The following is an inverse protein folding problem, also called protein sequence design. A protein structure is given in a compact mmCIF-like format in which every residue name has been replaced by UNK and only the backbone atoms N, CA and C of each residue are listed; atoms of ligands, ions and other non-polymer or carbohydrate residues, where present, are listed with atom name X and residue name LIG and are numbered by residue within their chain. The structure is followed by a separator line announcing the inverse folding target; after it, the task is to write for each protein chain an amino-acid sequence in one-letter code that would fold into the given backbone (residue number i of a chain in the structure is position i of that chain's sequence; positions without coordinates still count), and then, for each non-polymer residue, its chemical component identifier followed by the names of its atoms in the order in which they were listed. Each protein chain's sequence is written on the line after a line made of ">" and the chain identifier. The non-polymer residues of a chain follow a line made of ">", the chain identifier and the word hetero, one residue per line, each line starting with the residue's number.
data_IF_538576685648
#
_entry.id   IF_538576685648
#
_cell.length_a   1.000
_cell.length_b   1.000
_cell.length_c   1.000
_cell.angle_alpha   90.00
_cell.angle_beta   90.00
_cell.angle_gamma   90.00
#
_symmetry.space_group_name_H-M   'P 1'
#
loop_
_entity.id
_entity.type
_entity.pdbx_description
1 polymer ?
#
# COMPACT_ATOMS: atom_id res chain seq x y z
N UNK A 1 -19.11 -25.71 -12.37
CA UNK A 1 -17.67 -24.30 -12.86
C UNK A 1 -16.64 -24.72 -11.57
N UNK A 2 -15.72 -24.56 -12.12
CA UNK A 2 -14.54 -25.21 -10.92
C UNK A 2 -13.94 -23.86 -10.29
N UNK A 3 -13.27 -23.76 -8.63
CA UNK A 3 -12.87 -22.55 -8.51
C UNK A 3 -11.72 -21.56 -9.01
N UNK A 4 -11.03 -22.46 -9.61
CA UNK A 4 -9.98 -21.42 -10.60
C UNK A 4 -10.82 -20.72 -11.45
N UNK A 5 -11.51 -21.18 -12.30
CA UNK A 5 -12.17 -20.77 -13.42
C UNK A 5 -13.46 -19.57 -13.02
N UNK A 6 -14.02 -19.64 -11.54
CA UNK A 6 -14.59 -18.80 -10.57
C UNK A 6 -13.68 -17.39 -10.46
N UNK A 7 -12.85 -17.78 -10.26
CA UNK A 7 -11.75 -16.47 -9.65
C UNK A 7 -11.13 -15.66 -10.90
N UNK A 8 -11.20 -16.24 -11.56
CA UNK A 8 -10.94 -15.59 -13.42
C UNK A 8 -12.39 -14.61 -13.49
N UNK A 9 -13.03 -14.80 -13.51
CA UNK A 9 -14.65 -14.62 -13.83
C UNK A 9 -14.94 -13.60 -12.52
N UNK A 10 -14.17 -13.41 -11.33
CA UNK A 10 -13.94 -12.63 -10.19
C UNK A 10 -13.75 -11.77 -10.68
N UNK A 11 -12.23 -11.38 -10.88
CA UNK A 11 -11.00 -10.35 -11.49
C UNK A 11 -11.67 -10.00 -12.77
N UNK A 12 -12.04 -11.03 -13.62
CA UNK A 12 -12.37 -9.57 -14.78
C UNK A 12 -13.91 -8.54 -15.12
N UNK A 13 -14.92 -9.08 -13.75
CA UNK A 13 -15.94 -8.68 -13.56
C UNK A 13 -15.38 -7.07 -12.58
N UNK A 14 -14.46 -7.46 -11.70
CA UNK A 14 -14.07 -6.31 -10.81
C UNK A 14 -12.93 -5.73 -11.39
N UNK A 15 -12.04 -5.62 -12.35
CA UNK A 15 -11.22 -5.16 -13.02
C UNK A 15 -11.53 -3.60 -13.33
N UNK A 16 -12.33 -3.57 -13.87
CA UNK A 16 -13.17 -2.67 -14.44
C UNK A 16 -13.42 -1.76 -13.36
N UNK A 17 -14.75 -2.32 -12.59
CA UNK A 17 -15.07 -1.97 -11.30
C UNK A 17 -13.82 -1.06 -10.43
N UNK A 18 -12.91 -1.77 -10.38
CA UNK A 18 -11.99 -0.80 -9.28
C UNK A 18 -11.22 0.18 -10.20
N UNK A 19 -11.37 0.91 -10.87
CA UNK A 19 -10.88 1.70 -11.48
C UNK A 19 -9.00 2.06 -11.85
N UNK A 20 -8.48 2.30 -10.92
CA UNK A 20 -6.87 2.12 -11.00
C UNK A 20 -6.47 1.01 -10.34
N UNK A 21 -5.26 0.93 -10.75
CA UNK A 21 -4.39 -0.01 -9.62
C UNK A 21 -2.72 0.64 -9.93
N UNK A 22 -2.04 0.48 -8.66
CA UNK A 22 -0.66 0.33 -8.89
C UNK A 22 -0.12 -0.51 -7.78
N UNK A 23 1.38 -0.89 -8.24
CA UNK A 23 2.27 -1.44 -7.69
C UNK A 23 3.66 -0.88 -7.53
N UNK A 24 4.57 -0.99 -6.68
CA UNK A 24 5.47 -0.08 -6.15
C UNK A 24 6.31 -0.78 -5.59
N UNK A 25 7.85 -0.99 -5.31
CA UNK A 25 8.73 -1.36 -4.33
C UNK A 25 9.15 0.11 -3.34
N UNK A 26 9.78 -0.39 -2.48
CA UNK A 26 10.05 0.82 -1.29
C UNK A 26 11.07 0.91 -0.83
N UNK A 27 11.49 1.89 -0.21
CA UNK A 27 12.71 1.87 0.67
C UNK A 27 12.38 3.04 1.63
N UNK A 28 12.69 2.08 3.02
CA UNK A 28 12.12 3.20 3.89
C UNK A 28 13.10 2.54 5.02
N UNK A 29 12.70 3.74 6.14
CA UNK A 29 13.28 3.86 7.57
C UNK A 29 12.12 3.90 8.76
N UNK A 30 12.75 2.73 9.51
CA UNK A 30 11.76 2.36 11.12
C UNK A 30 12.30 1.81 12.18
N UNK A 31 13.43 2.77 12.75
CA UNK A 31 14.23 2.52 13.54
C UNK A 31 15.26 2.26 13.28
N UNK A 32 15.23 1.31 11.89
CA UNK A 32 16.43 0.23 10.39
C UNK A 32 15.84 0.54 9.21
N UNK A 33 16.93 0.40 8.16
CA UNK A 33 16.26 0.68 7.17
C UNK A 33 15.20 -0.72 6.82
N UNK A 34 14.65 -0.71 5.62
CA UNK A 34 13.93 -1.38 5.47
C UNK A 34 13.63 -1.45 3.79
N UNK A 35 13.22 -2.69 3.44
CA UNK A 35 13.12 -2.37 1.62
C UNK A 35 11.94 -3.31 1.61
N UNK A 36 11.00 -3.14 0.92
CA UNK A 36 9.69 -3.82 0.46
C UNK A 36 8.81 -3.35 -0.94
N UNK A 37 7.80 -3.93 -0.88
CA UNK A 37 7.07 -3.19 -2.05
C UNK A 37 5.07 -3.21 -1.30
N UNK A 38 4.73 -3.15 -2.13
CA UNK A 38 2.74 -2.97 -1.88
C UNK A 38 2.15 -2.66 -3.29
N UNK A 39 0.89 -2.38 -3.08
CA UNK A 39 0.24 -2.26 -4.34
C UNK A 39 -0.94 -1.75 -3.79
N UNK A 40 -1.98 -1.28 -4.51
CA UNK A 40 -3.27 -0.54 -4.05
C UNK A 40 -4.65 -0.80 -5.41
N UNK A 41 -5.25 -1.35 -5.18
CA UNK A 41 -6.72 -1.54 -6.13
C UNK A 41 -7.52 0.14 -5.43
N UNK A 42 -7.98 1.05 -6.33
CA UNK A 42 -8.97 1.90 -6.24
C UNK A 42 -10.42 1.84 -7.11
N UNK A 43 -11.32 2.50 -6.40
CA UNK A 43 -12.36 2.28 -6.61
C UNK A 43 -13.22 3.70 -5.85
N UNK A 44 -13.75 4.48 -6.63
CA UNK A 44 -14.70 5.60 -6.18
C UNK A 44 -14.34 6.10 -4.89
N UNK A 45 -12.99 6.60 -5.04
CA UNK A 45 -12.45 7.38 -4.00
C UNK A 45 -11.74 6.21 -2.65
N UNK A 46 -11.60 5.17 -2.57
CA UNK A 46 -11.46 4.01 -1.58
C UNK A 46 -9.93 3.24 -2.35
N UNK A 47 -9.02 3.16 -1.62
CA UNK A 47 -7.91 2.07 -1.95
C UNK A 47 -8.04 0.67 -0.58
N UNK A 48 -7.79 -0.41 -1.61
CA UNK A 48 -7.63 -1.13 -0.86
C UNK A 48 -6.61 -1.53 -1.05
N UNK A 49 -5.35 -2.54 -0.60
CA UNK A 49 -4.00 -3.07 -0.74
C UNK A 49 -3.29 -3.28 0.05
N UNK A 50 -1.98 -3.80 0.50
CA UNK A 50 -0.93 -4.06 0.91
C UNK A 50 0.41 -3.97 0.86
N UNK A 51 0.84 -3.60 1.67
CA UNK A 51 2.30 -3.55 1.59
C UNK A 51 3.38 -5.14 2.53
N UNK A 52 4.14 -5.20 2.21
CA UNK A 52 5.06 -6.03 2.88
C UNK A 52 6.65 -5.25 2.83
N UNK A 53 7.13 -5.89 4.01
CA UNK A 53 8.78 -5.14 4.14
C UNK A 53 9.59 -6.36 4.80
N UNK A 54 11.14 -5.88 4.80
CA UNK A 54 12.27 -6.93 5.43
C UNK A 54 13.13 -5.82 5.70
N UNK A 55 14.32 -5.95 6.37
CA UNK A 55 15.20 -5.87 7.18
C UNK A 55 15.89 -6.13 8.22
N UNK A 56 17.15 -5.31 9.05
CA UNK A 56 17.77 -6.39 10.00
C UNK A 56 16.86 -5.90 11.42
N UNK A 57 15.52 -5.36 11.50
CA UNK A 57 14.46 -5.75 12.55
C UNK A 57 13.37 -7.00 11.96
N UNK A 58 13.55 -7.42 11.32
CA UNK A 58 12.66 -8.26 10.84
C UNK A 58 12.02 -8.53 9.12
N UNK A 59 10.70 -9.02 9.47
CA UNK A 59 9.89 -8.81 8.05
C UNK A 59 8.01 -8.81 8.83
N UNK A 60 7.63 -8.24 8.42
CA UNK A 60 6.04 -7.60 8.36
C UNK A 60 5.02 -6.92 6.89
N UNK A 61 4.30 -7.38 7.05
CA UNK A 61 3.07 -7.15 6.27
C UNK A 61 1.67 -6.60 6.46
N UNK A 62 0.85 -5.22 5.83
CA UNK A 62 -0.40 -5.14 6.49
C UNK A 62 -1.08 -5.11 5.09
N UNK A 63 -2.41 -5.63 5.31
CA UNK A 63 -3.92 -5.28 4.64
C UNK A 63 -4.29 -3.31 4.82
N UNK A 64 -4.44 -3.03 3.78
CA UNK A 64 -4.66 -1.63 4.05
C UNK A 64 -5.91 -1.02 3.32
N UNK A 65 -6.47 -0.09 3.99
CA UNK A 65 -7.82 0.43 3.77
C UNK A 65 -7.60 1.74 3.93
N UNK A 66 -7.93 3.01 2.63
CA UNK A 66 -7.96 4.46 3.34
C UNK A 66 -8.79 5.11 1.92
N UNK A 67 -8.61 6.13 1.81
CA UNK A 67 -9.19 7.39 1.40
C UNK A 67 -8.27 7.75 0.09
N UNK A 68 -8.79 7.42 -1.31
CA UNK A 68 -7.95 7.91 -2.45
C UNK A 68 -8.29 8.89 -2.86
N UNK A 69 -7.70 9.90 -2.70
CA UNK A 69 -7.68 11.85 -2.45
C UNK A 69 -6.73 12.35 -3.53
N UNK A 70 -7.93 12.71 -4.58
CA UNK A 70 -6.49 13.98 -5.61
C UNK A 70 -6.83 15.05 -4.91
N UNK A 71 -5.71 15.05 -5.25
CA UNK A 71 -5.01 16.42 -4.86
C UNK A 71 -4.04 17.57 -5.72
N UNK A 72 -4.22 16.83 -6.76
CA UNK A 72 -3.51 17.61 -8.17
C UNK A 72 -3.34 16.84 -9.10
N UNK A 73 -3.47 17.25 -10.68
CA UNK A 73 -3.13 16.53 -11.63
C UNK A 73 -1.64 14.97 -11.56
N UNK A 74 -2.71 13.77 -11.17
CA UNK A 74 -1.74 13.12 -11.39
C UNK A 74 -1.20 12.95 -9.83
N UNK A 75 -1.05 13.89 -8.57
CA UNK A 75 -1.10 13.83 -7.57
C UNK A 75 -2.45 13.30 -6.90
N UNK A 76 -1.86 11.92 -5.79
CA UNK A 76 -3.15 11.59 -5.00
C UNK A 76 -2.31 11.57 -3.53
N UNK A 77 -3.08 12.00 -1.97
CA UNK A 77 -2.90 11.50 -1.32
C UNK A 77 -3.73 9.88 -0.74
N UNK A 78 -3.44 9.25 0.42
CA UNK A 78 -3.84 8.27 0.75
C UNK A 78 -3.81 7.86 2.08
N UNK A 79 -4.64 8.95 3.24
CA UNK A 79 -4.56 8.08 4.25
C UNK A 79 -5.27 6.95 4.63
N UNK A 80 -4.43 5.82 5.25
CA UNK A 80 -4.36 4.70 5.02
C UNK A 80 -4.98 3.73 6.44
N UNK A 81 -5.83 2.90 7.11
CA UNK A 81 -5.13 2.72 7.58
C UNK A 81 -5.38 0.84 7.53
N UNK A 82 -4.07 0.32 8.19
CA UNK A 82 -3.77 -0.81 8.05
C UNK A 82 -3.99 -2.20 9.12
N UNK A 83 -3.78 -3.40 8.92
CA UNK A 83 -3.89 -4.40 10.09
C UNK A 83 -3.27 -5.37 8.97
N UNK A 84 -2.28 -5.83 10.07
CA UNK A 84 -0.91 -7.14 10.03
C UNK A 84 0.08 -7.61 10.75
N UNK A 85 0.84 -7.81 10.48
CA UNK A 85 1.91 -8.57 11.09
C UNK A 85 3.24 -8.02 11.19
N UNK A 86 3.94 -8.73 12.18
CA UNK A 86 5.66 -7.65 11.98
C UNK A 86 6.77 -8.95 12.61
N UNK A 87 7.30 -9.99 12.30
CA UNK A 87 7.88 -11.03 13.27
C UNK A 87 7.36 -11.50 14.23
N UNK A 88 6.41 -12.14 14.05
CA UNK A 88 5.14 -13.10 14.38
C UNK A 88 4.11 -11.73 15.62
N UNK A 89 4.34 -10.79 15.24
CA UNK A 89 3.06 -9.94 16.46
C UNK A 89 2.14 -9.50 15.60
N UNK A 90 1.38 -8.97 16.09
CA UNK A 90 -0.11 -8.26 15.27
C UNK A 90 0.36 -6.81 15.42
N UNK A 91 -0.07 -6.28 14.28
CA UNK A 91 0.43 -4.43 14.17
C UNK A 91 -0.92 -3.91 13.57
N UNK A 92 -1.08 -2.35 13.61
CA UNK A 92 -1.87 -2.34 13.50
C UNK A 92 -1.18 -0.49 12.77
N UNK A 93 -1.35 -0.20 11.52
CA UNK A 93 -0.92 0.56 10.77
C UNK A 93 -1.61 2.11 10.44
N UNK A 94 -1.07 3.28 10.71
CA UNK A 94 -1.81 4.37 10.99
C UNK A 94 -1.18 5.05 9.56
N UNK A 95 -1.17 5.83 8.79
CA UNK A 95 -0.11 6.39 8.07
C UNK A 95 -0.73 6.79 7.19
N UNK A 96 -0.21 7.98 6.16
CA UNK A 96 -0.57 8.75 5.34
C UNK A 96 0.46 8.49 3.91
N UNK A 97 0.15 7.90 2.92
CA UNK A 97 1.11 8.18 1.71
C UNK A 97 0.78 9.25 0.93
N UNK A 98 1.68 9.78 -0.44
CA UNK A 98 1.35 10.62 -1.34
C UNK A 98 2.12 9.71 -2.40
N UNK A 99 1.36 9.68 -3.61
CA UNK A 99 1.61 9.42 -4.84
C UNK A 99 1.31 10.13 -6.21
N UNK A 100 2.72 10.39 -6.63
CA UNK A 100 2.87 11.39 -8.13
C UNK A 100 2.90 10.28 -8.77
N UNK A 101 1.89 10.57 -9.89
CA UNK A 101 1.96 10.02 -11.55
C UNK A 101 2.57 10.89 -12.49
N UNK A 102 3.64 10.36 -13.35
CA UNK A 102 4.47 11.16 -13.72
C UNK A 102 3.24 11.21 -14.83
N UNK A 103 2.67 10.71 -15.73
CA UNK A 103 1.27 11.09 -16.84
C UNK A 103 -0.03 10.86 -15.65
N UNK A 104 -0.83 12.04 -15.95
CA UNK A 104 -2.46 11.92 -15.83
C UNK A 104 -2.79 10.42 -15.40
N UNK A 105 -3.04 9.87 -16.77
CA UNK A 105 -3.17 8.66 -17.08
C UNK A 105 -3.01 7.93 -16.91
N UNK A 106 -1.42 7.59 -15.98
CA UNK A 106 -1.04 6.45 -15.20
C UNK A 106 0.60 6.82 -16.16
N UNK A 107 1.39 5.38 -15.74
CA UNK A 107 2.87 4.93 -15.70
C UNK A 107 3.13 4.84 -14.75
N UNK A 108 4.70 5.41 -15.25
CA UNK A 108 5.28 5.62 -13.78
C UNK A 108 4.61 6.75 -12.30
N UNK A 109 5.30 5.89 -10.96
CA UNK A 109 4.40 6.54 -9.81
C UNK A 109 5.97 6.63 -9.31
N UNK A 110 5.67 7.57 -8.27
CA UNK A 110 7.09 8.28 -7.33
C UNK A 110 5.87 8.72 -5.58
N UNK A 111 6.14 7.68 -4.62
CA UNK A 111 5.45 7.91 -3.48
C UNK A 111 6.09 7.93 -2.63
N UNK A 112 5.80 8.63 -1.39
CA UNK A 112 6.36 8.83 0.04
C UNK A 112 5.25 8.87 0.53
N UNK A 113 5.23 8.36 2.12
CA UNK A 113 4.91 7.49 2.94
C UNK A 113 5.54 8.04 4.40
N UNK A 114 4.36 8.05 5.24
CA UNK A 114 4.66 8.49 6.96
C UNK A 114 3.75 7.85 7.73
N UNK A 115 4.10 7.05 8.95
CA UNK A 115 2.94 6.93 9.67
C UNK A 115 3.00 6.23 11.00
N UNK A 116 2.64 5.78 11.93
CA UNK A 116 2.92 4.84 13.34
C UNK A 116 2.45 3.11 12.91
N UNK A 117 3.20 2.66 12.96
CA UNK A 117 3.05 1.16 13.29
C UNK A 117 3.10 0.94 15.07
N UNK A 118 1.80 0.56 15.03
CA UNK A 118 0.96 0.00 16.64
C UNK A 118 1.06 -1.07 16.93
N UNK A 119 1.93 -1.89 17.92
CA UNK A 119 2.21 -3.02 17.81
C UNK A 119 1.25 -3.38 18.65
N UNK A 120 0.30 -4.91 19.09
CA UNK A 120 -0.97 -5.03 19.51
C UNK A 120 -0.56 -5.81 20.73
N UNK A 121 0.71 -6.37 20.49
CA UNK A 121 1.01 -7.84 21.65
C UNK A 121 2.76 -7.59 21.18
N UNK A 122 3.18 -6.81 21.22
CA UNK A 122 4.65 -6.61 20.92
C UNK A 122 5.60 -5.63 21.07
N UNK A 123 6.79 -5.78 21.72
CA UNK A 123 7.33 -4.79 21.23
C UNK A 123 8.05 -4.59 19.97
N UNK A 124 8.13 -3.26 19.23
CA UNK A 124 8.29 -3.38 17.52
C UNK A 124 7.19 -1.99 17.45
N UNK A 125 7.07 -1.96 16.03
CA UNK A 125 6.45 -0.66 15.36
C UNK A 125 7.42 0.85 15.31
N UNK A 126 6.42 1.69 15.50
CA UNK A 126 6.99 3.38 15.79
C UNK A 126 6.39 4.00 14.62
N UNK A 127 7.32 4.87 14.36
CA UNK A 127 7.31 5.64 13.59
C UNK A 127 7.88 5.45 11.88
N UNK A 128 7.52 5.68 10.92
CA UNK A 128 8.12 5.00 9.74
C UNK A 128 8.53 5.78 8.80
N UNK A 129 9.02 6.07 7.67
CA UNK A 129 9.03 7.02 6.39
C UNK A 129 9.47 5.88 5.29
N UNK A 130 8.76 6.34 4.44
CA UNK A 130 9.05 5.46 3.16
C UNK A 130 9.16 6.09 1.92
N UNK A 131 9.84 5.73 0.70
CA UNK A 131 9.57 6.59 -0.37
C UNK A 131 9.73 5.51 -1.50
N UNK A 132 8.66 5.13 -2.51
CA UNK A 132 8.40 4.21 -3.13
C UNK A 132 8.43 4.85 -4.89
N UNK A 133 8.86 3.80 -4.93
CA UNK A 133 8.75 4.16 -6.79
C UNK A 133 7.96 2.85 -7.77
N UNK A 134 7.15 2.49 -8.43
CA UNK A 134 6.48 2.06 -9.25
C UNK A 134 5.79 2.30 -10.39
N UNK A 135 4.77 1.83 -10.69
CA UNK A 135 4.00 2.11 -11.63
C UNK A 135 2.51 1.59 -11.54
N UNK A 136 1.52 2.41 -12.26
CA UNK A 136 0.07 1.80 -12.46
C UNK A 136 -0.81 2.72 -12.82
N UNK A 137 -2.15 3.08 -12.55
CA UNK A 137 -2.84 4.06 -12.91
C UNK A 137 -3.93 4.53 -11.72
N UNK A 138 -3.89 5.68 -11.52
CA UNK A 138 -5.28 6.15 -10.20
C UNK A 138 -6.45 5.55 -10.63
#
# INVERSE_FOLDING_TARGET
>A
MNAKRMLVWVWLLLAPALGGSLGYGFLGFQGAWQGGGGGFGTFQGVALGGESWGGPRGYGGVCLAGAWLPVGPGVFLLPALGLGGESGGFLLDLGVRGFGFFREEGGWVFGVGAGYALPLESSGGGWYVRLAFGGGRP
#
